data_IF_604212722209
#
_entry.id   IF_604212722209
#
_cell.length_a   1.000
_cell.length_b   1.000
_cell.length_c   1.000
_cell.angle_alpha   90.00
_cell.angle_beta   90.00
_cell.angle_gamma   90.00
#
_symmetry.space_group_name_H-M   'P 1'
#
loop_
_entity.id
_entity.type
_entity.pdbx_description
1 polymer ?
#
# COMPACT_ATOMS: atom_id res chain seq x y z
N UNK A 1 39.88 -56.12 -49.14
CA UNK A 1 38.91 -55.34 -49.51
C UNK A 1 38.49 -54.46 -48.49
N UNK A 2 38.56 -53.05 -48.36
CA UNK A 2 38.41 -52.71 -46.71
C UNK A 2 37.77 -51.21 -47.47
N UNK A 3 36.51 -51.29 -47.01
CA UNK A 3 35.64 -49.73 -46.68
C UNK A 3 35.90 -48.97 -45.31
N UNK A 4 36.21 -48.20 -45.68
CA UNK A 4 36.02 -47.10 -44.64
C UNK A 4 34.83 -46.15 -44.52
N UNK A 5 34.48 -46.46 -43.49
CA UNK A 5 33.16 -45.48 -43.47
C UNK A 5 33.76 -44.26 -42.52
N UNK A 6 33.49 -43.18 -43.01
CA UNK A 6 33.35 -42.00 -42.22
C UNK A 6 32.26 -41.18 -41.67
N UNK A 7 32.18 -41.15 -40.46
CA UNK A 7 31.05 -40.68 -39.23
C UNK A 7 31.38 -39.22 -39.41
N UNK A 8 30.75 -38.39 -39.69
CA UNK A 8 31.10 -36.88 -39.32
C UNK A 8 30.11 -36.38 -38.14
N UNK A 9 30.44 -36.39 -37.20
CA UNK A 9 29.93 -35.99 -35.76
C UNK A 9 29.67 -34.39 -36.12
N UNK A 10 28.39 -34.09 -36.72
CA UNK A 10 28.23 -32.06 -36.37
C UNK A 10 27.90 -32.14 -35.09
N UNK A 11 28.27 -31.61 -33.66
CA UNK A 11 28.27 -31.04 -32.74
C UNK A 11 27.28 -29.77 -33.00
N UNK A 12 25.97 -29.71 -32.71
CA UNK A 12 25.27 -28.37 -32.41
C UNK A 12 25.39 -28.56 -30.78
N UNK A 13 26.06 -27.28 -30.73
CA UNK A 13 26.15 -26.11 -29.30
C UNK A 13 24.50 -25.66 -28.96
N UNK A 14 24.02 -26.14 -28.63
CA UNK A 14 22.96 -25.16 -28.38
C UNK A 14 23.17 -24.57 -27.20
N UNK A 15 23.85 -23.38 -27.34
CA UNK A 15 24.48 -22.29 -26.30
C UNK A 15 23.07 -21.59 -25.85
N UNK A 16 22.76 -22.11 -24.17
CA UNK A 16 21.60 -21.87 -24.00
C UNK A 16 21.82 -19.75 -23.22
N UNK A 17 21.57 -18.96 -24.37
CA UNK A 17 21.45 -17.88 -23.76
C UNK A 17 20.30 -17.67 -22.72
N UNK A 18 20.50 -17.59 -21.61
CA UNK A 18 19.76 -17.04 -20.57
C UNK A 18 20.01 -15.79 -20.91
N UNK A 19 19.93 -14.58 -21.54
CA UNK A 19 19.64 -12.94 -21.08
C UNK A 19 18.72 -13.26 -20.30
N UNK A 20 19.44 -12.60 -18.87
CA UNK A 20 19.21 -12.52 -17.50
C UNK A 20 19.38 -10.94 -17.83
N UNK A 21 18.28 -10.40 -18.00
CA UNK A 21 18.60 -8.70 -17.71
C UNK A 21 19.48 -9.07 -16.83
N UNK A 22 20.32 -8.10 -16.28
CA UNK A 22 21.18 -7.54 -15.33
C UNK A 22 19.95 -6.89 -14.34
N UNK A 23 20.32 -7.08 -13.73
CA UNK A 23 19.37 -6.24 -11.74
C UNK A 23 19.27 -5.23 -12.37
N UNK A 24 17.26 -4.38 -12.44
CA UNK A 24 17.14 -3.11 -12.59
C UNK A 24 17.96 -2.13 -11.87
N UNK A 25 18.85 -1.19 -12.38
CA UNK A 25 19.60 -0.44 -11.49
C UNK A 25 18.66 0.35 -10.22
N UNK A 26 19.38 -0.33 -8.95
CA UNK A 26 18.50 0.60 -7.50
C UNK A 26 18.55 1.98 -7.87
N UNK A 27 17.07 2.65 -7.73
CA UNK A 27 16.71 3.58 -7.84
C UNK A 27 17.27 4.57 -6.49
N UNK A 28 18.42 5.33 -6.57
CA UNK A 28 19.30 5.93 -5.50
C UNK A 28 18.71 7.03 -5.48
N UNK A 29 17.95 7.40 -5.74
CA UNK A 29 17.44 9.17 -5.68
C UNK A 29 15.89 9.40 -4.97
N UNK A 30 16.19 9.22 -3.48
CA UNK A 30 14.73 9.28 -2.66
C UNK A 30 14.34 10.77 -2.82
N UNK A 31 15.27 11.54 -3.54
CA UNK A 31 14.50 12.84 -3.96
C UNK A 31 13.76 13.26 -4.99
N UNK A 32 13.00 11.93 -5.40
CA UNK A 32 12.05 11.87 -6.75
C UNK A 32 10.73 10.92 -5.92
N UNK A 33 10.55 10.57 -4.82
CA UNK A 33 9.81 10.19 -4.32
C UNK A 33 8.51 11.71 -4.20
N UNK A 34 7.67 11.33 -4.89
CA UNK A 34 6.83 12.20 -4.79
C UNK A 34 5.55 12.39 -3.64
N UNK A 35 5.23 13.75 -3.06
CA UNK A 35 3.93 13.80 -1.64
C UNK A 35 3.01 13.05 -2.14
N UNK A 36 2.26 12.47 -1.48
CA UNK A 36 1.47 11.61 -1.99
C UNK A 36 0.73 10.51 -0.81
N UNK A 37 -0.88 10.94 -0.57
CA UNK A 37 -1.61 12.14 -0.88
C UNK A 37 -0.90 13.04 -0.60
N UNK A 38 -1.49 14.56 -1.40
CA UNK A 38 -1.56 15.70 -1.33
C UNK A 38 -2.91 15.99 -0.99
N UNK A 39 -3.59 16.31 0.51
CA UNK A 39 -4.81 17.32 0.70
C UNK A 39 -4.58 18.56 0.30
N UNK A 40 -5.32 19.16 -0.68
CA UNK A 40 -5.51 20.61 -0.45
C UNK A 40 -6.76 21.09 0.34
N UNK A 41 -6.45 22.35 0.50
CA UNK A 41 -7.79 23.36 1.22
C UNK A 41 -8.86 23.55 0.74
N UNK A 42 -8.66 23.20 -0.69
CA UNK A 42 -10.49 23.11 -0.87
C UNK A 42 -10.89 21.39 -1.40
N UNK A 43 -10.20 20.54 0.03
CA UNK A 43 -10.58 19.19 -0.03
C UNK A 43 -10.28 18.58 -1.10
N UNK A 44 -10.03 19.32 -2.37
CA UNK A 44 -9.28 17.82 -3.51
C UNK A 44 -7.97 17.15 -2.74
N UNK A 45 -7.66 16.04 -3.83
CA UNK A 45 -6.77 15.14 -3.21
C UNK A 45 -5.70 15.00 -4.74
N UNK A 46 -4.53 15.07 -4.19
CA UNK A 46 -3.87 14.21 -5.51
C UNK A 46 -3.08 13.46 -5.19
N UNK A 47 -3.28 12.45 -5.94
CA UNK A 47 -2.62 11.38 -5.92
C UNK A 47 -1.06 10.89 -6.74
N UNK A 48 -0.03 10.40 -6.24
CA UNK A 48 0.96 10.44 -7.14
C UNK A 48 1.99 8.93 -7.27
N UNK A 49 2.15 8.86 -7.85
CA UNK A 49 3.60 7.41 -7.89
C UNK A 49 4.42 7.76 -9.28
N UNK A 50 5.77 7.98 -8.08
CA UNK A 50 7.11 7.56 -9.31
C UNK A 50 7.28 5.89 -9.92
N UNK A 51 6.42 6.15 -11.06
CA UNK A 51 6.33 4.48 -11.86
C UNK A 51 7.33 4.93 -13.14
N UNK A 52 8.23 5.41 -13.53
CA UNK A 52 8.98 5.79 -14.99
C UNK A 52 8.57 4.67 -15.99
N UNK A 53 8.24 3.40 -15.43
CA UNK A 53 8.41 2.02 -16.79
C UNK A 53 7.11 1.52 -16.62
N UNK A 54 6.27 2.23 -15.71
CA UNK A 54 4.74 1.67 -15.53
C UNK A 54 4.22 2.10 -16.93
N UNK A 55 3.19 0.71 -17.85
CA UNK A 55 2.73 1.25 -18.94
C UNK A 55 0.96 1.86 -18.39
N UNK A 56 0.57 1.56 -17.65
CA UNK A 56 -0.80 2.14 -17.07
C UNK A 56 -0.80 2.13 -15.38
N UNK A 57 -1.18 3.30 -14.52
CA UNK A 57 -1.65 3.13 -13.17
C UNK A 57 -2.45 3.55 -13.00
N UNK A 58 -3.77 3.05 -12.33
CA UNK A 58 -5.20 3.22 -12.05
C UNK A 58 -4.95 3.14 -10.46
N UNK A 59 -6.01 4.22 -10.38
CA UNK A 59 -6.53 4.69 -8.73
C UNK A 59 -7.08 3.51 -8.12
N UNK A 60 -7.12 2.99 -7.51
CA UNK A 60 -7.96 2.32 -6.49
C UNK A 60 -8.18 2.84 -5.31
N UNK A 61 -9.95 2.47 -4.68
CA UNK A 61 -10.03 3.06 -3.45
C UNK A 61 -11.24 2.28 -2.67
N UNK A 62 -11.46 2.88 -1.23
CA UNK A 62 -12.70 2.53 -0.64
C UNK A 62 -13.91 3.28 -0.73
N UNK A 63 -15.15 2.65 -1.01
CA UNK A 63 -16.27 3.52 -1.52
C UNK A 63 -16.28 4.57 -1.33
N UNK A 64 -15.68 5.18 -0.16
CA UNK A 64 -16.08 6.91 -0.26
C UNK A 64 -15.21 7.67 -1.39
N UNK A 65 -14.00 6.84 -2.15
CA UNK A 65 -13.07 7.76 -3.23
C UNK A 65 -14.04 6.68 -4.76
N UNK A 66 -14.31 5.86 -4.22
CA UNK A 66 -15.22 5.69 -5.85
C UNK A 66 -16.65 6.00 -6.09
N UNK A 67 -17.34 6.31 -4.82
CA UNK A 67 -18.63 7.44 -5.26
C UNK A 67 -18.33 8.45 -5.79
N UNK A 68 -17.06 9.22 -5.94
CA UNK A 68 -16.80 10.72 -6.49
C UNK A 68 -16.10 10.18 -7.76
N UNK A 69 -15.13 9.31 -8.08
CA UNK A 69 -14.65 8.69 -9.04
C UNK A 69 -15.23 7.81 -10.27
N UNK A 70 -16.66 6.63 -9.75
CA UNK A 70 -17.55 6.70 -10.21
C UNK A 70 -16.93 5.03 -10.90
N UNK A 71 -15.73 4.85 -10.69
CA UNK A 71 -14.70 3.82 -11.61
C UNK A 71 -13.33 4.24 -11.26
N UNK A 72 -12.33 3.39 -11.81
CA UNK A 72 -11.16 3.04 -11.84
C UNK A 72 -10.83 3.94 -12.61
N UNK A 73 -9.95 5.12 -12.08
CA UNK A 73 -9.29 6.21 -12.76
C UNK A 73 -8.19 6.29 -13.43
N UNK A 74 -7.63 5.52 -14.78
CA UNK A 74 -6.37 5.88 -14.45
C UNK A 74 -5.54 7.24 -14.38
N UNK A 75 -4.45 6.97 -13.82
CA UNK A 75 -3.31 8.39 -13.66
C UNK A 75 -2.86 8.71 -15.04
N UNK A 76 -2.36 9.93 -14.90
CA UNK A 76 -1.67 10.53 -15.90
C UNK A 76 -0.14 10.63 -15.73
N UNK A 77 0.90 10.35 -16.89
CA UNK A 77 2.23 10.15 -16.57
C UNK A 77 3.00 11.23 -16.64
N UNK A 78 3.82 12.32 -16.45
CA UNK A 78 5.00 13.13 -16.88
C UNK A 78 5.61 12.74 -17.86
N UNK A 79 6.56 13.78 -18.03
CA UNK A 79 7.78 13.34 -18.74
C UNK A 79 9.06 12.99 -17.48
N UNK A 80 8.59 13.66 -16.18
CA UNK A 80 9.88 12.47 -15.49
C UNK A 80 9.82 11.35 -14.34
N UNK A 81 8.06 11.14 -15.62
CA UNK A 81 7.75 9.64 -15.28
C UNK A 81 7.09 9.36 -13.81
N UNK A 82 6.04 10.50 -13.24
CA UNK A 82 5.44 10.46 -12.02
C UNK A 82 3.71 11.12 -12.54
N UNK A 83 3.12 9.71 -12.27
CA UNK A 83 2.23 9.18 -12.39
C UNK A 83 0.94 10.32 -11.56
N UNK A 84 0.03 10.98 -12.13
CA UNK A 84 -0.90 11.56 -10.92
C UNK A 84 -2.02 11.91 -11.25
N UNK A 85 -3.11 12.23 -10.66
CA UNK A 85 -4.38 11.87 -10.64
C UNK A 85 -4.77 13.42 -9.03
N UNK A 86 -5.70 14.48 -9.42
CA UNK A 86 -6.28 15.05 -8.73
C UNK A 86 -8.00 14.43 -8.69
N UNK A 87 -8.48 14.49 -7.37
CA UNK A 87 -9.53 13.91 -7.18
C UNK A 87 -10.07 15.07 -5.91
N UNK A 88 -12.01 15.05 -6.45
CA UNK A 88 -12.39 15.99 -5.09
C UNK A 88 -13.18 17.15 -5.96
N UNK A 89 -13.77 17.72 -4.96
CA UNK A 89 -13.82 17.77 -3.84
C UNK A 89 -14.26 16.90 -3.29
N UNK A 90 -13.70 16.22 -1.75
CA UNK A 90 -14.07 15.03 -0.95
C UNK A 90 -14.48 15.94 0.02
N UNK A 91 -15.78 15.35 0.39
CA UNK A 91 -16.33 15.53 2.00
C UNK A 91 -15.51 15.20 3.06
N UNK A 92 -15.40 15.56 4.39
CA UNK A 92 -14.66 15.24 5.48
C UNK A 92 -15.08 13.79 6.21
N UNK A 93 -13.71 13.11 6.34
CA UNK A 93 -13.72 12.11 6.87
C UNK A 93 -12.37 11.67 6.33
N UNK A 94 -12.34 9.99 6.82
CA UNK A 94 -11.00 8.71 6.69
C UNK A 94 -11.73 8.47 4.80
N UNK A 95 -10.08 7.92 4.25
CA UNK A 95 -10.09 7.27 3.11
C UNK A 95 -9.26 6.38 2.71
N UNK A 96 -9.68 4.98 2.18
CA UNK A 96 -8.20 4.35 1.91
C UNK A 96 -8.09 4.18 0.68
N UNK A 97 -6.76 3.83 -0.08
CA UNK A 97 -6.88 3.80 -1.48
C UNK A 97 -5.51 3.41 -2.06
N UNK A 98 -5.13 2.35 -2.88
CA UNK A 98 -3.43 2.29 -3.25
C UNK A 98 -3.56 2.29 -5.06
N UNK A 99 -3.36 1.73 -5.36
CA UNK A 99 -2.39 1.76 -7.12
C UNK A 99 -2.84 0.36 -7.50
N UNK A 100 -3.32 0.36 -8.70
CA UNK A 100 -3.20 -1.17 -9.80
C UNK A 100 -2.51 -0.40 -10.91
N UNK A 101 -1.19 -1.29 -11.12
CA UNK A 101 0.06 -1.27 -12.28
C UNK A 101 0.14 -2.26 -13.27
N UNK A 102 -0.13 -1.68 -14.25
CA UNK A 102 -0.17 -2.94 -15.42
C UNK A 102 -1.23 -4.38 -15.46
N UNK A 103 -2.41 -4.14 -14.59
CA UNK A 103 -3.36 -4.80 -14.70
C UNK A 103 -2.97 -5.74 -14.09
N UNK A 104 -2.08 -6.29 -12.85
CA UNK A 104 -1.66 -7.14 -11.79
C UNK A 104 -1.02 -7.11 -10.76
N UNK A 105 -0.33 -5.65 -10.26
CA UNK A 105 0.07 -5.23 -9.43
C UNK A 105 -0.98 -4.64 -8.45
N UNK A 106 -1.15 -4.89 -7.41
CA UNK A 106 -1.85 -3.97 -5.92
C UNK A 106 -1.12 -3.73 -5.37
N UNK A 107 -1.13 -2.67 -5.03
CA UNK A 107 -0.30 -1.82 -4.05
C UNK A 107 -0.46 -0.62 -3.12
N UNK A 108 0.03 -0.59 -2.26
CA UNK A 108 -0.19 1.06 -1.14
C UNK A 108 0.53 1.89 -1.53
N UNK A 109 0.17 2.80 -1.71
CA UNK A 109 1.27 4.18 -1.74
C UNK A 109 2.32 4.20 -1.16
N UNK A 110 3.31 4.15 -1.80
CA UNK A 110 4.75 3.91 -1.20
C UNK A 110 5.36 5.28 -0.38
N UNK A 111 4.46 6.46 -1.18
CA UNK A 111 5.12 7.20 -0.25
C UNK A 111 3.84 7.67 1.04
N UNK A 112 3.24 7.05 1.39
CA UNK A 112 2.27 7.34 2.27
C UNK A 112 2.42 6.26 3.52
N UNK A 113 2.78 6.94 4.38
CA UNK A 113 3.27 5.88 5.92
C UNK A 113 1.79 5.61 6.48
N UNK A 114 0.91 6.06 6.39
CA UNK A 114 -0.32 5.69 7.20
C UNK A 114 -1.10 4.53 6.47
N UNK A 115 -1.39 3.24 6.89
CA UNK A 115 -1.47 2.00 6.03
C UNK A 115 -2.64 1.31 6.99
N UNK A 116 -4.16 1.49 6.91
CA UNK A 116 -4.54 0.23 6.81
C UNK A 116 -4.34 -1.39 6.76
N UNK A 117 -4.07 -1.96 7.41
CA UNK A 117 -4.26 -3.55 7.68
C UNK A 117 -5.17 -4.42 6.80
N UNK A 118 -5.47 -4.83 6.12
CA UNK A 118 -6.87 -5.73 5.61
C UNK A 118 -6.09 -7.09 5.45
N UNK A 119 -7.52 -8.04 5.49
CA UNK A 119 -7.02 -9.74 5.12
C UNK A 119 -5.92 -9.70 3.89
N UNK A 120 -6.13 -8.65 2.59
CA UNK A 120 -5.89 -9.01 1.58
C UNK A 120 -4.64 -8.22 1.35
N UNK A 121 -3.92 -7.69 2.62
CA UNK A 121 -2.94 -6.97 2.50
C UNK A 121 -3.14 -5.23 2.76
N UNK A 122 -2.17 -4.51 2.95
CA UNK A 122 -2.38 -3.50 3.32
C UNK A 122 -2.92 -2.16 2.84
N UNK A 123 -3.43 -1.24 2.78
CA UNK A 123 -4.59 -0.01 1.84
C UNK A 123 -3.77 1.17 2.27
N UNK A 124 -3.40 2.42 2.04
CA UNK A 124 -2.77 3.64 1.87
C UNK A 124 -4.44 3.69 2.93
N UNK A 125 -3.92 5.39 3.86
CA UNK A 125 -4.97 5.93 4.54
C UNK A 125 -4.56 7.41 4.51
N UNK A 126 -5.51 8.12 4.40
CA UNK A 126 -5.76 9.28 4.44
C UNK A 126 -6.83 10.47 5.13
N UNK A 127 -6.93 11.10 5.57
CA UNK A 127 -8.19 12.13 6.27
C UNK A 127 -8.27 13.40 5.48
N UNK A 128 -9.34 13.51 5.25
CA UNK A 128 -10.11 15.14 4.85
C UNK A 128 -10.71 15.64 5.52
N UNK A 129 -9.69 17.03 6.41
CA UNK A 129 -10.65 17.66 7.34
C UNK A 129 -11.74 17.96 7.31
N UNK A 130 -12.39 17.98 8.67
CA UNK A 130 -13.59 18.57 8.84
C UNK A 130 -13.16 19.97 9.17
N UNK A 131 -14.33 20.88 9.57
CA UNK A 131 -14.72 22.11 9.95
C UNK A 131 -14.33 21.89 11.85
N UNK A 132 -14.67 20.45 12.34
CA UNK A 132 -14.05 20.40 13.44
C UNK A 132 -13.68 18.61 12.85
N UNK A 133 -12.67 18.30 13.94
CA UNK A 133 -11.48 17.12 14.03
C UNK A 133 -12.55 16.14 14.03
N UNK A 134 -12.57 15.10 13.60
CA UNK A 134 -13.34 13.90 13.22
C UNK A 134 -13.31 12.93 15.32
N UNK A 135 -14.05 12.12 15.85
CA UNK A 135 -13.26 11.07 16.28
C UNK A 135 -12.52 10.12 16.50
N UNK A 136 -12.26 10.10 15.36
CA UNK A 136 -11.33 9.34 14.76
C UNK A 136 -9.92 9.73 14.45
N UNK A 137 -9.86 11.30 14.81
CA UNK A 137 -8.57 12.17 14.76
C UNK A 137 -8.12 12.45 15.78
N UNK A 138 -7.18 12.42 16.02
CA UNK A 138 -5.98 12.92 16.85
C UNK A 138 -6.39 13.97 17.63
N UNK A 139 -6.45 13.94 18.54
CA UNK A 139 -6.81 15.33 19.72
C UNK A 139 -5.96 15.25 20.81
N UNK A 140 -5.29 16.47 21.59
CA UNK A 140 -4.59 17.08 22.96
C UNK A 140 -5.36 16.39 24.03
N UNK A 141 -5.96 14.93 24.18
CA UNK A 141 -6.29 14.96 25.31
C UNK A 141 -5.84 13.62 26.08
N UNK A 142 -6.19 13.25 27.03
CA UNK A 142 -5.45 12.02 27.34
C UNK A 142 -6.07 10.91 26.86
N UNK A 143 -4.69 9.84 26.56
CA UNK A 143 -5.06 8.75 25.74
C UNK A 143 -4.55 7.88 26.66
N UNK A 144 -5.48 6.11 26.03
CA UNK A 144 -5.72 5.31 26.82
C UNK A 144 -4.49 4.24 26.07
N UNK A 145 -4.22 3.19 26.41
CA UNK A 145 -3.43 1.91 25.96
C UNK A 145 -3.90 0.95 25.02
N UNK A 146 -3.52 0.74 23.91
CA UNK A 146 -3.54 -0.20 22.82
C UNK A 146 -2.61 -1.26 23.34
N UNK A 147 -3.11 -2.63 24.46
CA UNK A 147 -2.36 -3.73 24.60
C UNK A 147 -2.13 -5.10 23.40
N UNK A 148 -1.09 -5.14 23.13
CA UNK A 148 -1.11 -6.38 22.24
C UNK A 148 -0.95 -7.68 22.91
N UNK A 149 -1.41 -8.37 23.25
CA UNK A 149 -1.57 -9.84 23.80
C UNK A 149 -1.63 -10.97 23.02
N UNK A 150 -0.16 -11.70 23.77
CA UNK A 150 -0.38 -13.34 23.02
C UNK A 150 -1.17 -14.11 24.67
N UNK A 151 -2.20 -15.53 23.70
CA UNK A 151 -2.27 -15.94 24.72
C UNK A 151 -2.48 -17.46 23.73
N UNK A 152 -2.17 -18.27 25.15
CA UNK A 152 -2.16 -20.06 24.26
C UNK A 152 -3.88 -20.56 24.50
N UNK A 153 -5.01 -20.94 23.68
CA UNK A 153 -5.99 -21.52 23.25
C UNK A 153 -6.17 -22.92 23.38
N UNK A 154 -6.07 -23.38 24.27
CA UNK A 154 -6.61 -24.89 24.06
C UNK A 154 -7.36 -25.60 23.27
N UNK A 155 -8.28 -25.08 23.23
CA UNK A 155 -9.46 -25.13 22.13
C UNK A 155 -9.17 -25.06 20.42
N UNK A 156 -7.94 -24.48 20.31
CA UNK A 156 -7.52 -24.21 18.90
C UNK A 156 -5.85 -24.98 18.90
N UNK A 157 -5.47 -24.95 20.22
CA UNK A 157 -4.29 -25.62 19.81
C UNK A 157 -3.21 -24.42 19.38
N UNK A 158 -3.41 -23.74 19.39
CA UNK A 158 -2.65 -22.76 18.68
C UNK A 158 -2.46 -21.44 20.19
N UNK A 159 -1.55 -20.42 19.48
CA UNK A 159 -1.47 -18.90 20.11
C UNK A 159 -2.22 -17.92 19.55
N UNK A 160 -2.69 -17.13 20.11
CA UNK A 160 -3.32 -16.20 19.59
C UNK A 160 -3.35 -14.70 19.83
N UNK A 161 -3.51 -13.87 19.60
CA UNK A 161 -3.38 -12.66 19.47
C UNK A 161 -4.40 -11.87 19.68
N UNK A 162 -4.08 -10.67 20.97
CA UNK A 162 -6.13 -9.94 21.14
C UNK A 162 -5.20 -8.56 21.42
N UNK A 163 -5.84 -7.19 20.84
CA UNK A 163 -6.07 -5.93 21.04
C UNK A 163 -6.43 -5.68 22.74
N UNK A 164 -6.53 -5.29 23.34
CA UNK A 164 -7.08 -4.42 24.32
C UNK A 164 -6.65 -3.27 24.97
N UNK A 165 -8.17 -1.97 24.91
CA UNK A 165 -7.98 -0.54 24.95
C UNK A 165 -8.00 -0.62 26.29
N UNK A 166 -7.08 -0.04 26.87
CA UNK A 166 -7.55 0.61 28.76
C UNK A 166 -7.45 2.03 28.28
N UNK A 167 -8.84 2.96 29.28
CA UNK A 167 -8.83 3.95 29.39
C UNK A 167 -7.81 4.88 29.79
N UNK A 168 -7.27 6.35 29.85
CA UNK A 168 -6.61 6.92 30.66
C UNK A 168 -6.55 6.46 31.81
N UNK A 169 -5.44 6.61 32.97
CA UNK A 169 -5.14 6.55 34.00
C UNK A 169 -5.40 4.94 34.47
N UNK A 170 -5.85 4.22 33.95
CA UNK A 170 -5.98 3.03 33.88
C UNK A 170 -4.68 1.82 34.95
N UNK A 171 -3.80 2.15 34.39
CA UNK A 171 -1.96 1.82 35.29
C UNK A 171 -1.92 2.33 36.21
N UNK A 172 -2.59 3.18 36.83
CA UNK A 172 -2.56 4.09 37.98
C UNK A 172 -3.49 3.90 38.88
N UNK A 173 -4.76 3.35 38.61
CA UNK A 173 -6.07 3.03 39.27
C UNK A 173 -5.94 1.67 39.75
N UNK A 174 -6.69 1.67 40.85
CA UNK A 174 -7.51 0.29 41.40
C UNK A 174 -9.04 0.36 40.90
N UNK A 175 -9.61 1.27 39.88
CA UNK A 175 -11.30 0.90 39.46
C UNK A 175 -11.17 -0.36 38.90
N UNK A 176 -12.42 -1.09 38.90
CA UNK A 176 -12.78 -1.88 37.47
C UNK A 176 -13.50 -1.29 36.71
N UNK A 177 -13.84 -1.79 35.37
CA UNK A 177 -14.08 -1.23 34.09
C UNK A 177 -15.02 -2.29 33.41
N UNK A 178 -16.33 -1.89 33.03
CA UNK A 178 -16.95 -2.76 31.96
C UNK A 178 -16.28 -3.35 30.65
N UNK A 179 -16.53 -4.17 30.35
CA UNK A 179 -15.38 -5.58 29.02
C UNK A 179 -16.49 -5.26 27.99
N UNK A 180 -16.43 -4.41 26.54
CA UNK A 180 -17.11 -4.62 25.45
C UNK A 180 -16.29 -5.43 24.65
#
# INVERSE_FOLDING_TARGET
MRFRFAAVLFSIAAGTGFCQRGPAPYYEDTNNIPVSPEVHADRTVTFRLFAPKASEVVLMGSPGILEVIKRPTPLQRDEKGVWSLTVGPLTAGFYTYGYAIDGGLRMPDPSNPNLEMRRWGPTSLFIVPGAEKGIFEERRVPHGTVHVNFYDSPNLDAERMVYVYTPPGYESGRQKYPVL
#
